data_IF_074401497243
#
_entry.id   IF_074401497243
#
_cell.length_a   1.000
_cell.length_b   1.000
_cell.length_c   1.000
_cell.angle_alpha   90.00
_cell.angle_beta   90.00
_cell.angle_gamma   90.00
#
_symmetry.space_group_name_H-M   'P 1'
#
loop_
_entity.id
_entity.type
_entity.pdbx_description
1 polymer ?
#
# COMPACT_ATOMS: atom_id res chain seq x y z
N UNK A 1 6.55 25.87 -49.21
CA UNK A 1 6.16 27.34 -49.77
C UNK A 1 5.56 28.13 -48.31
N UNK A 2 5.71 29.45 -48.35
CA UNK A 2 5.77 30.65 -47.80
C UNK A 2 5.19 30.73 -46.07
N UNK A 3 6.13 30.66 -45.65
CA UNK A 3 6.86 31.32 -43.74
C UNK A 3 5.56 32.64 -43.93
N UNK A 4 5.04 32.87 -42.74
CA UNK A 4 4.55 34.41 -42.44
C UNK A 4 4.85 34.42 -40.82
N UNK A 5 6.21 35.43 -40.65
CA UNK A 5 6.19 36.06 -39.15
C UNK A 5 5.65 37.04 -39.37
N UNK A 6 4.99 37.41 -38.00
CA UNK A 6 4.82 38.80 -37.20
C UNK A 6 5.53 38.75 -35.92
N UNK A 7 6.43 40.00 -35.92
CA UNK A 7 6.67 40.08 -34.35
C UNK A 7 6.09 41.82 -34.43
N UNK A 8 5.67 42.11 -32.88
CA UNK A 8 5.59 43.33 -32.63
C UNK A 8 5.90 43.65 -31.22
N UNK A 9 6.69 44.46 -31.32
CA UNK A 9 7.23 45.09 -29.58
C UNK A 9 6.41 46.03 -29.54
N UNK A 10 6.28 46.46 -27.91
CA UNK A 10 5.64 47.16 -27.35
C UNK A 10 6.14 47.61 -26.18
N UNK A 11 7.14 48.63 -26.36
CA UNK A 11 7.72 48.92 -24.68
C UNK A 11 6.92 50.22 -24.72
N UNK A 12 6.65 50.46 -23.26
CA UNK A 12 6.84 52.03 -22.10
C UNK A 12 7.32 52.09 -20.81
N UNK A 13 8.41 52.59 -20.44
CA UNK A 13 8.68 52.96 -19.44
C UNK A 13 7.62 53.44 -19.13
N UNK A 14 7.56 54.26 -17.62
CA UNK A 14 7.41 55.27 -16.59
C UNK A 14 7.78 55.49 -15.41
N UNK A 15 8.75 56.32 -15.33
CA UNK A 15 10.11 56.59 -14.18
C UNK A 15 9.26 57.32 -12.99
N UNK A 16 9.06 57.40 -12.07
CA UNK A 16 8.46 58.14 -10.98
C UNK A 16 9.42 58.12 -9.39
N UNK A 17 9.95 59.27 -9.14
CA UNK A 17 10.80 59.36 -8.10
C UNK A 17 9.79 59.54 -6.66
N UNK A 18 11.10 59.47 -5.09
CA UNK A 18 11.27 60.16 -4.16
C UNK A 18 9.92 60.32 -3.24
N UNK A 19 10.37 60.04 -1.91
CA UNK A 19 9.85 60.58 -0.97
C UNK A 19 10.49 59.67 0.51
N UNK A 20 11.44 60.69 1.21
CA UNK A 20 11.80 60.26 2.18
C UNK A 20 10.67 60.40 3.40
N UNK A 21 10.34 59.81 4.34
CA UNK A 21 9.90 60.12 5.58
C UNK A 21 9.96 59.11 6.92
N UNK A 22 10.20 59.47 7.63
CA UNK A 22 10.72 58.93 9.32
C UNK A 22 9.37 58.73 9.61
N UNK A 23 9.42 57.56 10.72
CA UNK A 23 8.62 57.89 12.14
C UNK A 23 7.88 56.33 12.52
N UNK A 24 8.05 55.63 12.73
CA UNK A 24 7.10 55.05 13.88
C UNK A 24 5.74 54.41 13.96
N UNK A 25 5.59 53.10 13.88
CA UNK A 25 4.27 53.04 14.68
C UNK A 25 4.11 51.53 14.08
N UNK A 26 4.68 50.61 15.73
CA UNK A 26 3.91 49.17 15.72
C UNK A 26 2.54 49.16 15.55
N UNK A 27 2.61 47.89 14.90
CA UNK A 27 1.21 46.82 14.77
C UNK A 27 1.10 46.01 14.25
N UNK A 28 1.41 44.41 14.69
CA UNK A 28 1.84 43.27 14.39
C UNK A 28 -0.04 42.92 13.59
N UNK A 29 0.66 42.79 12.52
CA UNK A 29 -0.48 42.15 11.68
C UNK A 29 -0.01 40.35 11.24
N UNK A 30 -0.77 39.92 11.81
CA UNK A 30 -1.11 38.44 12.52
C UNK A 30 -0.98 37.73 10.48
N UNK A 31 0.29 37.41 10.50
CA UNK A 31 -0.13 36.08 9.10
C UNK A 31 -0.72 35.11 9.67
N UNK A 32 -2.11 34.74 9.06
CA UNK A 32 -2.17 33.08 9.34
C UNK A 32 -1.47 32.06 8.48
N UNK A 33 -1.02 31.37 9.85
CA UNK A 33 -0.14 30.15 9.13
C UNK A 33 -1.25 28.71 8.06
N UNK A 34 -0.40 28.65 7.08
CA UNK A 34 -0.96 27.61 6.50
C UNK A 34 -0.75 26.64 7.03
N UNK A 35 -2.14 25.12 6.70
CA UNK A 35 -2.47 23.82 7.34
C UNK A 35 -1.11 23.41 7.30
N UNK A 36 -0.64 23.18 7.96
CA UNK A 36 0.60 21.98 8.69
C UNK A 36 -0.02 20.23 8.72
N UNK A 37 0.49 19.85 7.49
CA UNK A 37 0.36 18.19 7.12
C UNK A 37 0.57 18.05 8.36
N UNK A 38 0.11 17.00 9.12
CA UNK A 38 0.30 16.61 10.84
C UNK A 38 0.44 15.01 9.45
N UNK A 39 1.64 14.56 9.52
CA UNK A 39 2.05 13.60 9.62
C UNK A 39 1.66 12.65 10.79
N UNK A 40 0.78 11.78 10.61
CA UNK A 40 0.62 10.88 11.74
C UNK A 40 1.78 9.83 11.84
N UNK A 41 2.72 9.86 12.51
CA UNK A 41 3.89 8.73 13.01
C UNK A 41 2.91 8.40 14.11
N UNK A 42 2.09 7.36 13.75
CA UNK A 42 1.81 6.11 14.94
C UNK A 42 2.99 5.45 15.68
N UNK A 43 3.91 5.58 16.65
CA UNK A 43 4.54 4.80 17.41
C UNK A 43 3.47 4.69 18.23
N UNK A 44 2.90 3.12 18.01
CA UNK A 44 2.20 2.21 18.70
C UNK A 44 3.33 0.58 19.17
N UNK A 45 3.92 1.64 20.58
CA UNK A 45 4.51 0.94 21.45
C UNK A 45 3.03 0.35 22.63
N UNK A 46 2.61 -1.13 22.34
CA UNK A 46 1.48 -1.95 22.75
C UNK A 46 2.37 -3.25 23.67
N UNK A 47 2.01 -3.46 24.60
CA UNK A 47 2.34 -4.64 25.38
C UNK A 47 2.11 -6.12 24.62
N UNK A 48 3.10 -6.88 24.70
CA UNK A 48 2.85 -7.96 23.88
C UNK A 48 1.42 -9.05 24.68
N UNK A 49 0.69 -9.22 24.14
CA UNK A 49 -0.38 -10.38 24.23
C UNK A 49 -0.21 -11.72 23.68
N UNK A 50 -0.52 -12.60 24.23
CA UNK A 50 -0.24 -13.79 23.87
C UNK A 50 -1.29 -13.91 22.00
N UNK A 51 -0.04 -14.18 21.14
CA UNK A 51 -1.05 -14.64 20.01
C UNK A 51 -1.34 -13.58 19.29
N UNK A 52 -0.56 -12.25 19.14
CA UNK A 52 -0.13 -11.50 18.18
C UNK A 52 -0.65 -11.43 16.74
N UNK A 53 -1.51 -10.78 16.08
CA UNK A 53 -1.81 -11.14 14.52
C UNK A 53 -1.40 -9.14 13.60
N UNK A 54 -1.01 -9.98 12.62
CA UNK A 54 -0.71 -8.69 11.48
C UNK A 54 -1.53 -9.28 10.76
N UNK A 55 -1.97 -8.04 9.90
CA UNK A 55 -2.68 -8.32 8.42
C UNK A 55 -1.77 -7.27 7.88
N UNK A 56 -0.93 -8.03 7.04
CA UNK A 56 -0.11 -7.40 6.33
C UNK A 56 -0.57 -7.37 5.01
N UNK A 57 -1.17 -5.95 4.30
CA UNK A 57 -1.73 -6.33 2.63
C UNK A 57 -1.11 -5.46 1.37
N UNK A 58 -1.42 -5.61 0.44
CA UNK A 58 -1.13 -5.00 -0.67
C UNK A 58 -2.82 -4.77 -1.44
N UNK A 59 -2.72 -3.19 -2.09
CA UNK A 59 -4.35 -3.33 -2.40
C UNK A 59 -3.72 -1.92 -3.41
N UNK A 60 -3.99 -1.88 -4.62
CA UNK A 60 -3.44 -0.81 -5.55
C UNK A 60 -5.18 0.09 -5.39
N UNK A 61 -6.26 -0.60 -5.43
CA UNK A 61 -7.44 -0.45 -5.93
C UNK A 61 -8.44 0.15 -4.83
N UNK A 62 -7.73 -0.12 -3.65
CA UNK A 62 -8.65 -0.07 -2.09
C UNK A 62 -9.22 -1.13 -1.53
N UNK A 63 -9.93 -2.17 -2.81
CA UNK A 63 -10.74 -2.98 -2.09
C UNK A 63 -9.93 -4.15 -1.28
N UNK A 64 -8.68 -4.85 -1.15
CA UNK A 64 -7.90 -5.65 -0.78
C UNK A 64 -7.74 -4.23 0.97
N UNK A 65 -7.57 -3.37 0.81
CA UNK A 65 -7.49 -2.48 2.18
C UNK A 65 -9.12 -2.65 2.62
N UNK A 66 -9.81 -2.45 2.06
CA UNK A 66 -10.98 -2.71 3.05
C UNK A 66 -11.63 -4.32 3.49
N UNK A 67 -10.93 -5.20 2.85
CA UNK A 67 -10.83 -6.49 3.49
C UNK A 67 -9.77 -6.23 4.78
N UNK A 68 -8.49 -6.28 4.64
CA UNK A 68 -7.80 -6.22 5.29
C UNK A 68 -8.07 -5.39 6.35
N UNK A 69 -8.64 -3.72 6.90
CA UNK A 69 -9.03 -3.68 8.18
C UNK A 69 -10.47 -3.96 8.37
N UNK A 70 -11.34 -4.77 7.96
CA UNK A 70 -12.25 -5.31 8.16
C UNK A 70 -11.88 -6.85 8.94
N UNK A 71 -10.57 -7.40 8.74
CA UNK A 71 -10.04 -8.59 9.52
C UNK A 71 -9.77 -8.36 10.28
N UNK A 72 -8.64 -7.04 9.80
CA UNK A 72 -7.81 -6.55 11.36
C UNK A 72 -9.14 -6.28 12.42
N UNK A 73 -10.22 -5.93 12.04
CA UNK A 73 -11.16 -5.13 13.46
C UNK A 73 -11.87 -6.61 14.07
N UNK A 74 -12.29 -7.65 13.15
CA UNK A 74 -12.56 -8.35 13.48
C UNK A 74 -11.83 -9.84 14.31
N UNK A 75 -10.03 -9.31 13.95
CA UNK A 75 -9.14 -10.37 14.94
C UNK A 75 -8.73 -9.68 15.73
N UNK A 76 -9.22 -8.10 16.24
CA UNK A 76 -8.23 -7.15 17.33
C UNK A 76 -6.74 -7.88 16.58
N UNK A 77 -6.17 -7.52 15.53
CA UNK A 77 -5.04 -7.58 14.58
C UNK A 77 -4.48 -6.19 14.10
N UNK A 78 -2.98 -6.06 14.35
CA UNK A 78 -2.69 -4.96 13.38
C UNK A 78 -2.43 -5.20 12.21
N UNK A 79 -2.02 -3.89 11.91
CA UNK A 79 -2.21 -3.39 10.33
C UNK A 79 -0.88 -3.28 9.44
N UNK A 80 -0.56 -3.73 8.61
CA UNK A 80 0.86 -3.20 8.20
C UNK A 80 0.31 -3.03 6.12
N UNK A 81 0.90 -2.06 5.72
CA UNK A 81 0.68 -1.51 4.12
C UNK A 81 1.92 -2.27 3.21
N UNK A 82 1.84 -2.99 2.68
CA UNK A 82 2.71 -3.63 1.94
C UNK A 82 3.14 -2.41 0.38
N UNK A 83 3.68 -1.61 0.59
CA UNK A 83 3.91 -0.54 -0.10
C UNK A 83 4.72 -0.54 -1.46
N UNK A 84 4.76 -0.88 -2.76
CA UNK A 84 5.98 -0.38 -3.33
C UNK A 84 6.68 0.27 -3.81
N UNK A 85 7.35 0.68 -4.14
CA UNK A 85 8.74 2.12 -4.23
C UNK A 85 7.72 3.25 -4.90
N UNK A 86 7.82 2.52 -6.39
CA UNK A 86 6.82 3.15 -7.10
C UNK A 86 5.28 2.85 -7.10
N UNK A 87 4.12 3.71 -6.65
CA UNK A 87 2.92 3.17 -6.42
C UNK A 87 2.35 3.10 -8.05
N UNK A 88 1.44 2.50 -8.05
CA UNK A 88 0.72 1.91 -9.48
C UNK A 88 -0.20 2.51 -9.43
N UNK A 89 0.18 3.43 -10.66
CA UNK A 89 -1.03 4.62 -11.40
C UNK A 89 -2.27 3.66 -12.04
N UNK A 90 -3.13 4.33 -12.33
CA UNK A 90 -4.50 3.82 -12.97
C UNK A 90 -3.87 3.33 -14.39
N UNK A 91 -3.29 3.59 -14.99
CA UNK A 91 -2.64 3.72 -16.70
C UNK A 91 -1.70 2.10 -16.26
N UNK A 92 -1.15 1.70 -14.94
CA UNK A 92 -0.16 0.83 -14.52
C UNK A 92 -1.33 -0.43 -14.83
N UNK A 93 -2.78 -0.01 -14.05
CA UNK A 93 -3.31 -1.01 -13.77
C UNK A 93 -4.51 -1.71 -15.24
N UNK A 94 -4.20 -1.36 -16.27
CA UNK A 94 -5.34 -1.79 -17.46
C UNK A 94 -4.47 -2.75 -17.47
N UNK A 95 -5.85 -3.89 -17.66
CA UNK A 95 -5.70 -5.39 -17.95
C UNK A 95 -5.87 -5.90 -19.35
N UNK A 96 -6.13 -4.55 -20.21
CA UNK A 96 -6.36 -4.79 -21.89
C UNK A 96 -5.12 -4.10 -22.38
N UNK A 97 -4.35 -4.23 -21.76
CA UNK A 97 -2.91 -3.35 -22.10
C UNK A 97 -1.48 -4.31 -21.88
N UNK A 98 -1.02 -5.03 -22.30
CA UNK A 98 0.13 -5.80 -22.43
C UNK A 98 1.31 -5.53 -21.93
N UNK A 99 1.34 -4.33 -22.44
CA UNK A 99 2.45 -3.41 -21.96
C UNK A 99 2.55 -2.34 -20.59
N UNK A 100 1.35 -2.21 -19.76
CA UNK A 100 1.27 -1.87 -18.98
C UNK A 100 1.97 -2.76 -17.79
N UNK A 101 2.64 -1.99 -16.44
CA UNK A 101 3.57 -2.52 -15.58
C UNK A 101 3.16 -3.69 -14.86
N UNK A 102 2.17 -3.55 -14.35
CA UNK A 102 1.17 -4.64 -13.70
C UNK A 102 0.85 -5.96 -14.37
N UNK A 103 0.64 -5.79 -15.90
CA UNK A 103 0.70 -6.96 -16.66
C UNK A 103 2.35 -7.30 -16.99
N UNK A 104 3.41 -6.82 -17.11
CA UNK A 104 4.56 -6.72 -17.62
C UNK A 104 5.23 -7.78 -16.25
N UNK A 105 5.05 -6.73 -14.76
CA UNK A 105 5.79 -8.11 -13.77
C UNK A 105 4.76 -9.23 -13.70
N UNK A 106 3.27 -8.93 -14.20
CA UNK A 106 2.73 -10.33 -13.25
C UNK A 106 3.20 -11.54 -14.54
N UNK A 107 3.49 -11.23 -15.48
CA UNK A 107 3.84 -12.21 -16.83
C UNK A 107 5.60 -12.60 -16.45
N UNK A 108 6.26 -11.96 -15.79
CA UNK A 108 8.02 -12.71 -15.10
C UNK A 108 7.96 -12.91 -13.93
N UNK A 109 8.15 -14.25 -13.84
CA UNK A 109 8.00 -14.70 -12.81
C UNK A 109 9.60 -14.50 -11.58
N UNK A 110 10.22 -14.08 -12.27
CA UNK A 110 11.39 -13.46 -11.55
C UNK A 110 11.20 -11.45 -11.36
N UNK A 111 9.98 -10.99 -11.17
CA UNK A 111 9.83 -9.80 -11.02
C UNK A 111 9.76 -9.70 -9.31
N UNK A 112 10.47 -8.63 -9.46
CA UNK A 112 10.42 -8.48 -7.74
C UNK A 112 10.47 -6.81 -7.82
N UNK A 113 9.65 -6.27 -7.57
CA UNK A 113 8.99 -4.71 -7.56
C UNK A 113 9.68 -4.29 -6.02
N UNK A 114 10.28 -3.37 -6.10
CA UNK A 114 10.70 -3.01 -4.54
C UNK A 114 9.56 -2.60 -3.98
N UNK A 115 9.92 -2.84 -2.48
CA UNK A 115 9.15 -2.17 -1.55
C UNK A 115 9.51 -0.98 -1.04
N UNK A 116 8.87 0.30 -0.61
CA UNK A 116 8.98 1.33 -0.07
C UNK A 116 9.92 1.43 1.01
N UNK A 117 9.83 0.21 2.36
CA UNK A 117 10.50 0.17 3.24
C UNK A 117 10.53 -1.22 3.66
N UNK A 118 11.56 -1.40 4.41
CA UNK A 118 11.67 -2.77 4.72
C UNK A 118 11.46 -2.81 6.45
N UNK A 119 10.15 -2.25 7.26
CA UNK A 119 9.96 -2.01 8.25
C UNK A 119 8.95 -2.63 8.79
N UNK A 120 8.46 -3.77 8.41
CA UNK A 120 7.02 -4.68 8.78
C UNK A 120 7.91 -5.22 10.13
N UNK A 121 6.85 -5.19 10.95
CA UNK A 121 7.52 -5.68 12.34
C UNK A 121 7.30 -7.57 12.54
N UNK A 122 7.27 -7.92 11.25
CA UNK A 122 6.92 -9.48 11.55
C UNK A 122 7.57 -10.08 13.03
N UNK A 123 8.66 -10.08 13.51
CA UNK A 123 9.41 -10.04 14.61
C UNK A 123 8.07 -10.46 15.67
N UNK A 124 7.15 -9.51 15.29
CA UNK A 124 7.02 -9.46 17.17
C UNK A 124 5.46 -9.63 17.02
N UNK A 125 4.94 -10.62 16.34
CA UNK A 125 3.70 -11.50 15.29
C UNK A 125 3.87 -12.69 15.31
N UNK A 126 2.74 -13.27 16.19
CA UNK A 126 3.19 -14.82 15.94
C UNK A 126 2.10 -15.89 14.78
N UNK A 127 1.32 -14.48 14.01
CA UNK A 127 0.08 -15.24 13.15
C UNK A 127 0.21 -13.90 12.12
N UNK A 128 0.86 -14.32 11.12
CA UNK A 128 0.83 -13.31 9.90
C UNK A 128 -0.16 -13.74 8.55
N UNK A 129 -1.37 -12.64 8.24
CA UNK A 129 -2.45 -13.09 7.56
C UNK A 129 -2.07 -12.21 6.16
N UNK A 130 -1.16 -12.79 5.29
CA UNK A 130 -1.35 -11.99 3.56
C UNK A 130 -2.73 -11.68 3.05
N UNK A 131 -2.88 -10.40 3.06
CA UNK A 131 -3.83 -9.92 2.11
C UNK A 131 -3.75 -9.32 0.76
N UNK A 132 -4.52 -9.81 -0.28
CA UNK A 132 -3.87 -8.92 -1.39
C UNK A 132 -5.00 -8.93 -2.47
N UNK A 133 -4.81 -8.58 -3.56
CA UNK A 133 -5.67 -9.10 -4.83
C UNK A 133 -5.20 -9.53 -5.90
N UNK A 134 -6.03 -10.68 -6.12
CA UNK A 134 -5.68 -11.45 -7.67
C UNK A 134 -5.61 -11.19 -9.09
N UNK A 135 -4.43 -11.18 -9.17
CA UNK A 135 -4.00 -10.05 -10.55
C UNK A 135 -3.50 -12.02 -11.85
N UNK A 136 -4.23 -11.81 -13.02
CA UNK A 136 -3.79 -13.45 -13.76
C UNK A 136 -3.94 -14.62 -12.78
N UNK A 137 -4.22 -14.61 -12.26
CA UNK A 137 -4.80 -16.03 -11.06
C UNK A 137 -4.08 -16.13 -10.33
N UNK A 138 -2.69 -15.23 -9.95
CA UNK A 138 -1.74 -15.08 -8.90
C UNK A 138 -1.92 -13.92 -7.80
N UNK A 139 -0.91 -13.78 -6.44
CA UNK A 139 -0.73 -12.81 -6.05
C UNK A 139 0.25 -11.59 -6.87
N UNK A 140 -0.10 -10.60 -6.55
CA UNK A 140 1.20 -9.54 -7.12
C UNK A 140 2.33 -9.92 -6.54
N UNK A 141 3.75 -9.52 -7.93
CA UNK A 141 4.96 -9.64 -7.32
C UNK A 141 5.33 -9.12 -6.54
N UNK A 142 4.98 -8.28 -5.85
CA UNK A 142 5.17 -7.01 -4.75
C UNK A 142 4.84 -8.11 -3.15
N UNK A 143 4.32 -9.15 -3.52
CA UNK A 143 4.25 -10.09 -2.02
C UNK A 143 4.73 -11.13 -2.40
N UNK A 144 5.78 -11.82 -3.28
CA UNK A 144 7.29 -12.03 -3.59
C UNK A 144 8.03 -11.69 -2.99
N UNK A 145 8.14 -10.16 -3.47
CA UNK A 145 9.24 -9.88 -2.48
C UNK A 145 9.66 -9.49 -1.34
N UNK A 146 8.18 -9.56 -1.06
CA UNK A 146 7.62 -8.97 0.70
C UNK A 146 7.98 -10.58 1.30
N UNK A 147 7.11 -11.77 0.74
CA UNK A 147 7.96 -12.65 1.30
C UNK A 147 9.38 -13.81 1.55
N UNK A 148 10.12 -13.11 0.08
CA UNK A 148 11.43 -12.83 0.56
C UNK A 148 12.26 -12.42 1.56
N UNK A 149 11.64 -11.12 1.72
CA UNK A 149 12.27 -10.20 2.28
C UNK A 149 12.13 -10.05 3.98
N UNK A 150 11.45 -10.86 4.42
CA UNK A 150 11.41 -11.21 5.93
C UNK A 150 11.53 -12.73 6.45
N UNK A 151 12.20 -13.21 7.58
CA UNK A 151 12.37 -14.09 8.10
C UNK A 151 11.09 -14.58 9.03
N UNK A 152 10.27 -15.95 8.11
CA UNK A 152 8.61 -16.37 8.96
C UNK A 152 8.81 -17.62 9.64
N UNK A 153 9.98 -18.02 10.07
CA UNK A 153 10.64 -19.32 10.90
C UNK A 153 9.34 -19.19 12.18
N UNK A 154 8.97 -20.39 12.10
CA UNK A 154 7.90 -20.61 13.40
C UNK A 154 6.89 -19.81 14.02
N UNK A 155 6.54 -18.64 12.62
CA UNK A 155 5.06 -18.16 12.53
C UNK A 155 4.27 -19.07 11.73
N UNK A 156 2.43 -18.81 12.04
CA UNK A 156 1.69 -19.49 10.99
C UNK A 156 1.40 -18.53 10.48
N UNK A 157 1.39 -18.93 8.61
CA UNK A 157 0.79 -17.71 7.44
C UNK A 157 -0.46 -18.24 7.41
N UNK A 158 -1.15 -17.35 6.81
CA UNK A 158 -2.29 -17.36 5.82
C UNK A 158 -2.75 -16.54 4.69
N UNK A 159 -3.31 -16.97 3.33
CA UNK A 159 -3.64 -15.59 3.05
C UNK A 159 -5.21 -15.32 2.60
N UNK A 160 -5.53 -14.28 2.25
CA UNK A 160 -6.74 -13.76 2.39
C UNK A 160 -6.82 -12.78 0.89
N UNK A 161 -7.47 -13.08 0.08
CA UNK A 161 -7.43 -12.36 -1.12
C UNK A 161 -8.89 -11.76 -1.64
N UNK A 162 -8.84 -10.83 -2.46
CA UNK A 162 -10.31 -10.19 -3.17
C UNK A 162 -9.54 -10.06 -4.61
N UNK A 163 -10.94 -10.59 -5.08
CA UNK A 163 -10.87 -10.80 -7.06
C UNK A 163 -11.91 -10.23 -7.78
N UNK A 164 -12.26 -9.81 -8.60
CA UNK A 164 -13.10 -9.21 -9.97
C UNK A 164 -13.68 -10.91 -10.19
N UNK A 165 -13.12 -11.90 -10.17
CA UNK A 165 -14.10 -12.66 -10.54
C UNK A 165 -13.46 -14.18 -10.78
N UNK A 166 -11.99 -14.63 -10.54
CA UNK A 166 -11.28 -15.79 -10.44
C UNK A 166 -11.16 -15.63 -8.65
N UNK A 167 -10.31 -17.26 -8.50
CA UNK A 167 -10.69 -17.60 -6.90
C UNK A 167 -8.93 -17.61 -6.92
N UNK A 168 -8.92 -18.14 -5.37
CA UNK A 168 -7.33 -17.91 -4.74
C UNK A 168 -6.53 -18.53 -5.44
N UNK A 169 -6.95 -20.03 -6.07
CA UNK A 169 -6.21 -20.54 -7.12
C UNK A 169 -5.26 -21.25 -5.89
N UNK A 170 -4.01 -21.20 -6.90
CA UNK A 170 -2.55 -21.49 -6.29
C UNK A 170 -2.19 -20.58 -5.20
N UNK A 171 -2.75 -19.13 -5.65
CA UNK A 171 -1.58 -18.29 -5.21
C UNK A 171 -0.87 -18.20 -3.95
N UNK A 172 -1.57 -18.72 -3.00
CA UNK A 172 -1.47 -18.93 -1.52
C UNK A 172 -0.26 -20.42 -1.64
N UNK A 173 -0.37 -21.43 -2.29
CA UNK A 173 0.79 -22.39 -2.32
C UNK A 173 1.75 -21.88 -3.04
N UNK A 174 2.20 -20.68 -4.04
CA UNK A 174 2.96 -20.04 -4.72
C UNK A 174 3.80 -18.98 -3.48
N UNK A 175 3.08 -18.73 -2.86
CA UNK A 175 3.91 -17.30 -2.14
C UNK A 175 4.74 -18.26 -1.43
N UNK A 176 4.06 -19.39 -0.66
CA UNK A 176 4.18 -20.87 0.58
C UNK A 176 5.78 -20.82 0.01
N UNK A 177 6.21 -21.28 -1.45
CA UNK A 177 7.42 -22.01 -1.59
C UNK A 177 8.63 -20.77 -1.48
N UNK A 178 8.06 -19.53 -2.24
CA UNK A 178 8.77 -18.24 -2.20
C UNK A 178 8.81 -17.57 -0.69
N UNK A 179 8.20 -18.26 0.52
CA UNK A 179 8.28 -17.89 1.60
C UNK A 179 9.43 -17.92 2.67
N UNK A 180 10.47 -16.91 3.01
CA UNK A 180 11.63 -17.23 3.80
C UNK A 180 11.65 -17.65 5.19
N UNK A 181 12.38 -18.95 5.37
CA UNK A 181 12.34 -19.99 6.90
C UNK A 181 10.81 -21.00 6.65
N UNK A 182 10.82 -21.34 8.13
CA UNK A 182 10.05 -22.36 7.84
C UNK A 182 8.76 -22.06 8.48
N UNK A 183 7.74 -21.50 8.23
CA UNK A 183 6.43 -21.03 8.39
C UNK A 183 5.48 -22.68 8.36
N UNK A 184 4.41 -22.35 9.58
CA UNK A 184 3.05 -23.09 9.57
C UNK A 184 2.36 -22.36 8.24
N UNK A 185 2.15 -22.61 6.65
CA UNK A 185 1.04 -22.37 6.22
C UNK A 185 -0.76 -23.19 6.55
N UNK A 186 -1.61 -22.20 6.67
CA UNK A 186 -2.84 -22.93 6.66
C UNK A 186 -3.70 -22.34 5.44
N UNK A 187 -4.82 -23.00 5.10
CA UNK A 187 -5.51 -22.84 3.94
C UNK A 187 -5.94 -21.12 3.93
N UNK A 188 -5.78 -21.04 2.37
CA UNK A 188 -6.41 -19.41 2.10
C UNK A 188 -7.75 -19.27 1.45
N UNK A 189 -7.85 -18.14 2.14
CA UNK A 189 -9.42 -17.59 1.24
C UNK A 189 -9.43 -17.10 0.86
N UNK A 190 -11.02 -16.77 -0.51
CA UNK A 190 -11.25 -15.64 -1.57
C UNK A 190 -12.01 -14.93 -0.31
N UNK A 191 -12.19 -13.67 -0.42
CA UNK A 191 -13.73 -12.89 0.41
C UNK A 191 -13.77 -11.56 -0.45
N UNK A 192 -14.90 -11.08 0.11
CA UNK A 192 -15.46 -9.84 -1.01
C UNK A 192 -14.73 -9.08 0.20
N UNK A 193 -14.48 -7.64 -0.75
CA UNK A 193 -13.93 -6.57 0.46
C UNK A 193 -15.07 -6.67 1.39
N UNK A 194 -16.11 -6.61 1.46
CA UNK A 194 -17.23 -5.85 2.83
C UNK A 194 -17.46 -7.07 3.07
N UNK A 195 -16.79 -8.35 3.15
CA UNK A 195 -17.16 -9.65 3.99
C UNK A 195 -17.48 -9.14 5.61
N UNK A 196 -18.29 -9.74 5.82
CA UNK A 196 -18.92 -9.54 7.07
C UNK A 196 -17.77 -10.03 8.76
N UNK A 197 -17.72 -9.42 9.61
CA UNK A 197 -16.77 -9.63 10.88
C UNK A 197 -17.17 -11.55 11.45
N UNK A 198 -18.10 -11.59 10.98
CA UNK A 198 -18.56 -13.04 11.53
C UNK A 198 -18.13 -14.16 10.97
N UNK A 199 -18.13 -13.55 9.23
CA UNK A 199 -17.87 -14.78 8.45
C UNK A 199 -16.01 -14.87 8.92
N UNK A 200 -15.72 -13.94 8.64
CA UNK A 200 -13.98 -13.73 8.80
C UNK A 200 -13.77 -14.74 9.86
N UNK A 201 -14.03 -14.55 11.51
CA UNK A 201 -14.04 -14.78 12.48
C UNK A 201 -14.25 -16.24 12.46
N UNK A 202 -15.16 -16.82 11.79
CA UNK A 202 -15.61 -18.06 11.95
C UNK A 202 -14.70 -18.69 11.10
N UNK A 203 -14.17 -18.12 9.63
CA UNK A 203 -12.83 -19.02 8.95
C UNK A 203 -12.40 -18.81 9.85
N UNK A 204 -11.15 -18.06 10.42
CA UNK A 204 -10.05 -18.19 11.26
C UNK A 204 -10.13 -19.22 12.06
N UNK A 205 -11.37 -18.91 13.12
CA UNK A 205 -11.50 -19.94 14.01
C UNK A 205 -11.20 -21.42 13.56
N UNK A 206 -11.98 -21.74 12.30
CA UNK A 206 -11.48 -22.94 11.59
C UNK A 206 -10.02 -23.59 11.48
N UNK A 207 -9.44 -22.33 11.00
CA UNK A 207 -7.85 -22.65 11.03
C UNK A 207 -7.41 -23.23 12.68
N UNK A 208 -8.04 -22.19 13.49
CA UNK A 208 -6.87 -22.56 14.74
C UNK A 208 -6.03 -21.22 15.26
N UNK A 209 -6.41 -20.17 14.32
CA UNK A 209 -6.24 -18.90 14.25
C UNK A 209 -6.98 -17.66 15.60
#
# INVERSE_FOLDING_TARGET
MRKIWIACLGVLMILGLVGCGTESGKTAEKAAPAPAQTTAQADSKAPAAKGKILVAYFSATGNTRTLAENTAKALNADLYEIRPEVPYSKEDLNYNDESTRATVEQKNDSARPKLADKNAPIANYDTIVLAYPIWWGQAPRILDTFVESYDFTGKKLTAICTSGGSDIGTSADYLQKLTKGKAEWKAGKLFSPQAKAEDIKSWFNGLGL
#
